data_IF_344642358551
#
_entry.id   IF_344642358551
#
_cell.length_a   1.000
_cell.length_b   1.000
_cell.length_c   1.000
_cell.angle_alpha   90.00
_cell.angle_beta   90.00
_cell.angle_gamma   90.00
#
_symmetry.space_group_name_H-M   'P 1'
#
loop_
_entity.id
_entity.type
_entity.pdbx_description
1 polymer ?
#
# COMPACT_ATOMS: atom_id res chain seq x y z
N UNK A 1 3.20 3.31 -14.32
CA UNK A 1 4.15 3.63 -12.75
C UNK A 1 2.41 3.69 -11.87
N UNK A 2 3.59 3.47 -10.40
CA UNK A 2 2.35 3.32 -9.44
C UNK A 2 2.68 5.17 -8.79
N UNK A 3 1.41 5.67 -8.28
CA UNK A 3 1.53 6.27 -7.64
C UNK A 3 1.14 6.44 -6.55
N UNK A 4 2.33 6.87 -5.76
CA UNK A 4 2.30 6.58 -4.10
C UNK A 4 2.42 7.88 -3.76
N UNK A 5 1.99 8.31 -2.77
CA UNK A 5 1.94 9.16 -1.83
C UNK A 5 2.60 9.11 -0.07
N UNK A 6 3.66 9.88 -0.05
CA UNK A 6 3.58 9.27 1.59
C UNK A 6 3.81 10.77 2.38
N UNK A 7 3.46 10.41 3.51
CA UNK A 7 3.05 11.05 4.42
C UNK A 7 3.75 11.03 5.73
N UNK A 8 4.39 12.08 6.63
CA UNK A 8 5.16 11.63 7.65
C UNK A 8 4.15 12.68 8.91
N UNK A 9 3.98 11.80 9.87
CA UNK A 9 3.20 12.97 10.78
C UNK A 9 3.67 12.06 12.21
N UNK A 10 4.60 13.35 13.02
CA UNK A 10 4.68 12.61 14.21
C UNK A 10 5.74 11.47 14.39
N UNK A 11 5.31 10.64 14.90
CA UNK A 11 5.79 9.01 14.92
C UNK A 11 4.86 8.46 13.83
N UNK A 12 4.59 8.39 12.77
CA UNK A 12 4.03 7.50 11.74
C UNK A 12 4.40 8.04 10.47
N UNK A 13 4.48 7.12 9.46
CA UNK A 13 4.96 7.55 8.34
C UNK A 13 3.86 6.39 7.68
N UNK A 14 3.26 7.06 6.82
CA UNK A 14 2.02 6.71 5.89
C UNK A 14 2.32 6.17 4.56
N UNK A 15 2.36 5.08 3.79
CA UNK A 15 2.48 5.16 2.54
C UNK A 15 0.60 4.92 2.07
N UNK A 16 0.66 5.56 0.98
CA UNK A 16 -0.73 5.56 0.07
C UNK A 16 -0.46 5.47 -1.26
N UNK A 17 -1.79 4.60 -1.78
CA UNK A 17 -0.76 4.25 -3.24
C UNK A 17 -2.55 3.86 -4.04
N UNK A 18 -2.23 4.25 -5.16
CA UNK A 18 -3.75 3.88 -5.67
C UNK A 18 -3.85 2.56 -6.09
N UNK A 19 -4.52 1.74 -5.49
CA UNK A 19 -5.09 0.21 -6.04
C UNK A 19 -5.86 0.34 -7.58
N UNK A 20 -5.00 0.27 -8.96
CA UNK A 20 -5.63 0.45 -9.66
C UNK A 20 -5.48 -1.25 -9.90
N UNK A 21 -7.02 -2.16 -9.23
CA UNK A 21 -6.95 -3.02 -10.20
C UNK A 21 -6.72 -3.25 -11.36
N UNK A 22 -5.87 -4.04 -11.64
CA UNK A 22 -5.58 -4.49 -13.57
C UNK A 22 -6.90 -5.03 -13.94
N UNK A 23 -7.72 -5.53 -13.21
CA UNK A 23 -9.56 -6.21 -13.56
C UNK A 23 -10.22 -4.84 -14.33
N UNK A 24 -10.21 -3.36 -13.41
CA UNK A 24 -10.86 -2.38 -14.50
C UNK A 24 -10.34 -2.29 -15.20
N UNK A 25 -8.99 -2.28 -15.43
CA UNK A 25 -8.48 -1.92 -16.97
C UNK A 25 -9.25 -2.65 -18.35
N UNK A 26 -9.37 -3.93 -17.52
CA UNK A 26 -9.73 -4.59 -18.97
C UNK A 26 -11.36 -4.75 -18.53
N UNK A 27 -12.16 -4.37 -18.07
CA UNK A 27 -13.49 -4.24 -17.78
C UNK A 27 -13.98 -2.95 -18.70
N UNK A 28 -12.99 -1.73 -18.73
CA UNK A 28 -13.12 -0.87 -19.35
C UNK A 28 -12.83 -0.68 -20.51
N UNK A 29 -12.08 -1.64 -21.15
CA UNK A 29 -11.26 -2.18 -22.53
C UNK A 29 -13.09 -2.68 -22.95
N UNK A 30 -13.31 -3.58 -22.24
CA UNK A 30 -14.83 -4.45 -22.97
C UNK A 30 -15.95 -3.74 -23.38
N UNK A 31 -15.48 -2.25 -22.22
CA UNK A 31 -16.82 -1.11 -22.47
C UNK A 31 -16.58 0.39 -23.50
N UNK A 32 -15.42 0.33 -24.04
CA UNK A 32 -14.71 1.54 -24.60
C UNK A 32 -13.55 0.77 -25.76
N UNK A 33 -14.04 -0.01 -26.24
CA UNK A 33 -13.04 -0.47 -27.26
C UNK A 33 -11.78 0.19 -27.77
N UNK A 34 -12.03 1.40 -28.28
CA UNK A 34 -11.98 2.51 -29.22
C UNK A 34 -10.57 3.13 -28.34
N UNK A 35 -10.58 3.17 -26.77
CA UNK A 35 -10.18 4.04 -26.23
C UNK A 35 -8.44 3.13 -25.85
N UNK A 36 -7.30 3.85 -26.01
CA UNK A 36 -5.62 3.38 -25.56
C UNK A 36 -5.75 3.34 -24.32
N UNK A 37 -4.84 1.96 -23.84
CA UNK A 37 -4.94 1.59 -22.75
C UNK A 37 -3.99 2.83 -21.58
N UNK A 38 -3.33 3.39 -22.23
CA UNK A 38 -2.73 4.92 -21.94
C UNK A 38 -3.46 5.29 -20.98
N UNK A 39 -4.86 5.75 -21.90
CA UNK A 39 -5.93 6.95 -21.55
C UNK A 39 -7.10 6.31 -20.43
N UNK A 40 -6.94 4.74 -20.58
CA UNK A 40 -8.22 4.19 -19.53
C UNK A 40 -6.91 4.08 -18.40
N UNK A 41 -5.48 3.54 -18.63
CA UNK A 41 -5.18 4.07 -17.15
C UNK A 41 -4.95 5.05 -16.85
N UNK A 42 -4.75 6.49 -17.31
CA UNK A 42 -4.67 7.59 -16.76
C UNK A 42 -6.11 7.93 -15.93
N UNK A 43 -7.12 7.96 -16.65
CA UNK A 43 -8.42 8.15 -16.31
C UNK A 43 -8.81 7.37 -14.77
N UNK A 44 -8.53 5.81 -14.81
CA UNK A 44 -8.80 4.96 -13.50
C UNK A 44 -7.72 5.92 -12.44
N UNK A 45 -6.06 5.50 -12.65
CA UNK A 45 -5.52 6.28 -11.71
C UNK A 45 -5.87 7.89 -10.93
N UNK A 46 -6.60 9.01 -12.01
CA UNK A 46 -7.00 10.18 -11.73
C UNK A 46 -8.19 9.85 -10.56
N UNK A 47 -9.33 8.59 -10.41
CA UNK A 47 -10.39 8.56 -10.07
C UNK A 47 -10.50 7.74 -9.01
N UNK A 48 -9.09 7.27 -8.70
CA UNK A 48 -8.85 5.95 -8.04
C UNK A 48 -8.89 6.58 -6.63
N UNK A 49 -9.24 6.39 -5.07
CA UNK A 49 -8.82 7.16 -4.34
C UNK A 49 -7.90 6.22 -3.72
N UNK A 50 -6.67 7.39 -2.94
CA UNK A 50 -5.61 6.98 -2.56
C UNK A 50 -5.78 6.12 -0.83
N UNK A 51 -5.55 4.57 -1.23
CA UNK A 51 -5.82 4.15 0.24
C UNK A 51 -4.25 3.91 0.84
N UNK A 52 -5.13 4.12 2.37
CA UNK A 52 -3.45 3.45 3.19
C UNK A 52 -2.92 2.14 2.91
N UNK A 53 -2.16 1.89 2.70
CA UNK A 53 -1.72 0.55 2.49
C UNK A 53 -0.40 -0.22 3.38
N UNK A 54 0.45 1.00 3.91
CA UNK A 54 1.57 0.58 4.44
C UNK A 54 1.72 1.86 5.65
N UNK A 55 2.44 1.48 6.99
CA UNK A 55 2.73 2.30 7.99
C UNK A 55 3.78 1.71 8.66
N UNK A 56 4.96 2.59 9.06
CA UNK A 56 5.60 2.65 10.09
C UNK A 56 5.84 3.64 11.24
N UNK A 57 5.70 2.86 12.40
CA UNK A 57 5.30 3.82 13.48
C UNK A 57 6.86 3.68 14.40
N UNK A 58 7.07 5.13 14.81
CA UNK A 58 8.05 4.83 15.95
C UNK A 58 7.80 4.67 16.85
N UNK A 59 8.42 3.95 17.88
CA UNK A 59 8.14 2.63 18.69
C UNK A 59 9.06 3.03 19.98
N UNK A 60 10.49 3.14 19.20
CA UNK A 60 12.04 3.79 20.13
C UNK A 60 12.18 4.78 19.43
N UNK A 61 12.10 5.96 20.05
CA UNK A 61 12.81 7.46 20.04
C UNK A 61 14.24 7.46 19.41
N UNK A 62 14.51 7.04 21.30
CA UNK A 62 16.02 6.88 21.75
C UNK A 62 17.01 5.94 20.57
N UNK A 63 16.40 4.87 20.52
CA UNK A 63 17.29 4.50 19.15
C UNK A 63 16.45 4.44 17.82
N UNK A 64 15.25 4.97 17.57
CA UNK A 64 15.35 5.67 15.97
C UNK A 64 14.54 4.00 15.49
N UNK A 65 13.80 3.08 16.61
CA UNK A 65 13.11 1.76 15.90
C UNK A 65 11.67 2.11 15.28
N UNK A 66 11.40 1.62 14.62
CA UNK A 66 10.35 1.29 13.79
C UNK A 66 9.75 0.07 13.58
N UNK A 67 7.75 -0.11 13.89
CA UNK A 67 7.10 -1.04 13.63
C UNK A 67 6.80 -0.85 12.27
N UNK A 68 6.66 -1.96 11.22
CA UNK A 68 5.77 -1.86 10.12
C UNK A 68 4.43 -2.21 10.51
N UNK A 69 3.44 -1.96 9.84
CA UNK A 69 1.99 -2.26 10.08
C UNK A 69 1.60 -1.83 8.19
N UNK A 70 0.78 -2.92 7.63
CA UNK A 70 -0.27 -2.95 7.02
C UNK A 70 -1.58 -2.92 7.10
N UNK A 71 -2.45 -1.88 6.26
CA UNK A 71 -3.94 -1.87 6.72
C UNK A 71 -4.61 -2.99 6.27
N UNK A 72 -5.80 -3.48 6.99
CA UNK A 72 -6.39 -5.15 6.61
C UNK A 72 -7.97 -4.24 6.68
N UNK A 73 -8.58 -5.09 5.22
CA UNK A 73 -9.27 -4.64 5.04
C UNK A 73 -10.66 -5.65 5.23
N UNK A 74 -10.14 -6.70 5.89
CA UNK A 74 -11.03 -8.30 6.35
C UNK A 74 -12.13 -7.48 7.28
N UNK A 75 -13.80 -6.88 7.45
CA UNK A 75 -14.77 -7.21 7.34
C UNK A 75 -15.04 -6.36 8.18
N UNK A 76 -15.27 -6.15 9.49
CA UNK A 76 -15.91 -4.77 10.47
C UNK A 76 -14.71 -4.29 11.32
N UNK A 77 -12.95 -4.78 10.56
CA UNK A 77 -12.08 -4.14 11.15
C UNK A 77 -11.39 -3.39 10.33
N UNK A 78 -11.38 -2.44 10.27
CA UNK A 78 -10.56 -1.48 9.23
C UNK A 78 -9.46 -0.84 10.31
N UNK A 79 -8.67 -1.51 10.37
CA UNK A 79 -7.22 -1.56 11.39
C UNK A 79 -5.93 -2.01 10.86
N UNK A 80 -4.56 -1.06 11.48
CA UNK A 80 -3.61 -1.51 11.48
C UNK A 80 -3.09 -2.95 12.14
N UNK A 81 -2.45 -3.53 11.57
CA UNK A 81 -1.78 -5.07 11.94
C UNK A 81 -0.22 -5.10 11.60
N UNK A 82 0.46 -5.05 12.88
CA UNK A 82 1.93 -5.25 12.34
C UNK A 82 2.09 -6.84 11.70
N UNK A 83 3.12 -6.35 11.08
CA UNK A 83 3.58 -7.12 9.68
C UNK A 83 5.25 -8.06 10.64
N UNK A 84 5.65 -7.89 11.61
CA UNK A 84 7.14 -8.13 12.14
C UNK A 84 7.68 -7.34 13.33
N UNK A 85 8.92 -7.65 13.28
CA UNK A 85 9.42 -7.18 14.63
C UNK A 85 10.24 -5.75 14.50
N UNK A 86 10.21 -4.64 15.11
CA UNK A 86 11.05 -3.57 14.86
C UNK A 86 12.19 -3.65 14.21
N UNK A 87 11.87 -2.64 13.35
CA UNK A 87 13.91 -2.15 13.41
C UNK A 87 14.41 -0.78 12.49
N UNK A 88 15.03 -0.29 12.33
CA UNK A 88 15.77 0.31 11.23
C UNK A 88 14.83 0.81 10.45
N UNK A 89 13.73 2.18 10.17
CA UNK A 89 13.53 2.39 8.85
C UNK A 89 13.93 1.66 7.24
N UNK A 90 15.37 1.88 7.14
CA UNK A 90 15.78 1.61 5.81
C UNK A 90 15.58 -0.35 5.86
N UNK A 91 15.67 -0.74 6.78
CA UNK A 91 15.60 -2.07 7.08
C UNK A 91 14.17 -2.78 6.76
N UNK A 92 13.15 -1.91 7.23
CA UNK A 92 11.71 -2.15 7.28
C UNK A 92 11.72 -1.65 5.33
N UNK A 93 11.59 -0.81 5.04
CA UNK A 93 11.51 -0.55 3.73
C UNK A 93 11.65 -1.70 3.15
N UNK A 94 13.29 -2.09 3.08
CA UNK A 94 13.65 -2.87 2.01
C UNK A 94 12.92 -3.84 2.02
N UNK A 95 12.11 -4.56 3.45
CA UNK A 95 11.70 -5.62 3.84
C UNK A 95 10.65 -5.70 2.97
N UNK A 96 9.41 -4.76 3.02
CA UNK A 96 7.75 -4.27 3.10
C UNK A 96 7.20 -4.35 1.81
N UNK A 97 7.92 -3.02 1.51
CA UNK A 97 7.89 -1.77 0.29
C UNK A 97 7.57 -2.58 -1.36
N UNK A 98 8.33 -3.59 -1.29
CA UNK A 98 8.50 -5.08 -2.32
C UNK A 98 7.59 -5.84 -3.14
N UNK A 99 6.82 -6.06 -1.40
CA UNK A 99 5.64 -6.14 -1.76
C UNK A 99 4.58 -5.41 -1.92
N UNK A 100 4.11 -4.46 -1.65
CA UNK A 100 2.97 -3.30 -2.46
C UNK A 100 2.88 -3.68 -3.88
N UNK A 101 1.54 -3.97 -4.12
CA UNK A 101 0.81 -4.00 -5.04
C UNK A 101 0.33 -5.47 -5.77
N UNK A 102 1.40 -6.82 -5.20
CA UNK A 102 1.53 -7.96 -5.50
C UNK A 102 0.64 -8.14 -3.80
N UNK A 103 -0.04 -10.08 -4.41
CA UNK A 103 -0.67 -10.85 -3.82
C UNK A 103 0.25 -11.43 -2.13
N UNK A 104 1.43 -10.77 -2.63
CA UNK A 104 2.58 -11.31 -1.20
C UNK A 104 2.17 -10.26 -0.31
N UNK A 105 1.48 -9.20 -0.30
CA UNK A 105 1.21 -8.19 0.33
C UNK A 105 0.36 -8.88 1.58
N UNK A 106 -0.77 -9.44 1.42
CA UNK A 106 -2.15 -9.73 1.60
C UNK A 106 -1.88 -10.77 2.93
N UNK A 107 -0.11 -11.84 2.50
CA UNK A 107 0.28 -12.97 3.50
C UNK A 107 0.97 -12.06 4.37
N UNK A 108 1.69 -10.96 4.47
CA UNK A 108 2.31 -10.44 5.38
C UNK A 108 1.74 -10.39 6.86
N UNK A 109 2.08 -10.79 7.96
CA UNK A 109 1.48 -10.92 9.34
C UNK A 109 1.27 -12.07 9.61
N UNK A 110 0.54 -13.10 8.92
CA UNK A 110 0.01 -14.39 8.72
C UNK A 110 0.91 -15.34 9.91
N UNK A 111 0.65 -15.81 10.53
CA UNK A 111 1.55 -16.92 10.97
C UNK A 111 1.96 -18.09 9.90
N UNK A 112 3.08 -18.52 10.11
CA UNK A 112 3.84 -19.29 8.80
C UNK A 112 3.09 -20.90 9.29
#
# INVERSE_FOLDING_TARGET
>A
MWDYRIEANKNVITVYTTEGDARLVQEFRELAPEMSEARIASILVRSLPLTAVLQFVLVDEARRRFVAQRYCYLGSIDDWIDIGREDTLPNLVAKYVKHLGKDTYYDLGLPE
#
